data_IF_275366770389
#
_entry.id   IF_275366770389
#
_cell.length_a   1.000
_cell.length_b   1.000
_cell.length_c   1.000
_cell.angle_alpha   90.00
_cell.angle_beta   90.00
_cell.angle_gamma   90.00
#
_symmetry.space_group_name_H-M   'P 1'
#
loop_
_entity.id
_entity.type
_entity.pdbx_description
1 polymer ?
#
# COMPACT_ATOMS: atom_id res chain seq x y z
N UNK A 1 -22.35 10.49 45.29
CA UNK A 1 -22.35 10.00 44.03
C UNK A 1 -21.31 8.65 43.62
N UNK A 2 -22.38 7.92 43.33
CA UNK A 2 -21.99 6.36 43.20
C UNK A 2 -20.93 6.04 42.69
N UNK A 3 -20.00 4.81 42.77
CA UNK A 3 -19.22 4.56 41.86
C UNK A 3 -19.53 4.14 40.64
N UNK A 4 -20.68 3.04 40.38
CA UNK A 4 -21.49 2.93 39.36
C UNK A 4 -21.54 4.27 38.34
N UNK A 5 -22.01 5.53 38.98
CA UNK A 5 -22.44 6.73 38.04
C UNK A 5 -20.77 6.87 37.85
N UNK A 6 -20.06 7.00 38.13
CA UNK A 6 -18.67 7.54 37.53
C UNK A 6 -18.51 6.25 36.78
N UNK A 7 -18.06 5.10 36.66
CA UNK A 7 -17.71 4.09 35.74
C UNK A 7 -18.94 4.45 34.08
N UNK A 8 -20.06 5.10 34.45
CA UNK A 8 -21.14 4.80 33.64
C UNK A 8 -20.92 6.12 32.33
N UNK A 9 -20.31 7.07 33.62
CA UNK A 9 -20.01 8.08 32.81
C UNK A 9 -18.08 8.16 32.00
N UNK A 10 -17.60 7.58 32.49
CA UNK A 10 -16.25 6.84 31.75
C UNK A 10 -16.74 6.78 30.27
N UNK A 11 -17.53 5.45 30.78
CA UNK A 11 -17.86 4.55 29.32
C UNK A 11 -18.64 5.10 28.03
N UNK A 12 -19.26 6.53 28.52
CA UNK A 12 -19.88 7.07 27.44
C UNK A 12 -19.46 8.26 26.86
N UNK A 13 -18.12 8.52 28.29
CA UNK A 13 -17.62 9.37 27.53
C UNK A 13 -16.41 8.46 26.04
N UNK A 14 -15.70 7.69 26.27
CA UNK A 14 -15.19 6.60 25.28
C UNK A 14 -16.74 5.96 23.94
N UNK A 15 -16.91 5.89 24.35
CA UNK A 15 -18.53 5.84 22.89
C UNK A 15 -18.77 7.24 22.21
N UNK A 16 -18.68 8.19 22.63
CA UNK A 16 -18.88 9.13 21.82
C UNK A 16 -17.74 9.65 20.67
N UNK A 17 -18.24 9.09 19.28
CA UNK A 17 -17.15 9.28 18.47
C UNK A 17 -16.11 10.60 18.01
N UNK A 18 -17.22 11.74 19.17
CA UNK A 18 -16.43 12.84 18.67
C UNK A 18 -15.08 13.18 19.81
N UNK A 19 -15.16 12.17 20.88
CA UNK A 19 -14.39 11.97 21.89
C UNK A 19 -12.73 11.12 21.09
N UNK A 20 -13.39 10.39 20.42
CA UNK A 20 -12.16 9.43 19.67
C UNK A 20 -11.57 10.15 18.15
N UNK A 21 -12.59 11.01 17.69
CA UNK A 21 -11.92 11.99 16.80
C UNK A 21 -11.07 13.14 17.74
N UNK A 22 -10.77 13.65 18.50
CA UNK A 22 -10.51 14.14 19.28
C UNK A 22 -9.12 13.93 19.71
N UNK A 23 -9.24 12.61 19.87
CA UNK A 23 -8.01 11.52 20.43
C UNK A 23 -6.88 11.49 18.98
N UNK A 24 -7.61 11.06 17.99
CA UNK A 24 -6.97 10.90 17.04
C UNK A 24 -6.44 11.97 16.27
N UNK A 25 -6.87 13.09 16.54
CA UNK A 25 -6.89 14.36 16.22
C UNK A 25 -5.45 15.38 17.25
N UNK A 26 -5.56 14.97 18.08
CA UNK A 26 -4.40 14.77 19.20
C UNK A 26 -2.90 14.03 18.69
N UNK A 27 -3.36 12.63 18.48
CA UNK A 27 -1.99 11.83 18.56
C UNK A 27 -1.69 12.32 17.16
N UNK A 28 -2.22 12.71 15.88
CA UNK A 28 -1.93 13.59 14.60
C UNK A 28 -1.50 14.06 14.98
N UNK A 29 -1.42 15.19 15.80
CA UNK A 29 -0.59 16.49 16.02
C UNK A 29 0.43 16.17 16.98
N UNK A 30 0.70 14.90 17.39
CA UNK A 30 2.05 15.04 18.03
C UNK A 30 2.60 13.71 17.09
N UNK A 31 1.99 13.32 16.08
CA UNK A 31 2.79 12.56 14.93
C UNK A 31 3.06 13.45 14.36
N UNK A 32 2.59 14.90 13.89
CA UNK A 32 3.47 15.50 13.14
C UNK A 32 4.49 15.97 13.18
N UNK A 33 4.91 16.01 14.00
CA UNK A 33 6.51 16.98 14.41
C UNK A 33 7.93 15.44 13.78
N UNK A 34 7.33 14.13 13.82
CA UNK A 34 8.23 13.01 13.44
C UNK A 34 7.71 12.72 11.81
N UNK A 35 6.29 13.05 11.47
CA UNK A 35 6.27 12.92 10.14
C UNK A 35 6.62 14.32 9.72
N UNK A 36 7.26 15.74 9.67
CA UNK A 36 7.83 16.27 9.04
C UNK A 36 9.14 15.84 8.90
N UNK A 37 10.02 15.26 9.47
CA UNK A 37 11.54 14.87 9.33
C UNK A 37 11.51 13.87 8.80
N UNK A 38 10.08 12.85 8.98
CA UNK A 38 10.26 11.59 8.02
C UNK A 38 9.57 11.85 6.01
N UNK A 39 9.16 13.01 6.40
CA UNK A 39 8.90 13.37 5.09
C UNK A 39 10.25 14.20 4.11
N UNK A 40 10.69 14.85 5.08
CA UNK A 40 11.82 15.84 4.44
C UNK A 40 12.82 14.62 3.84
N UNK A 41 13.47 13.34 5.36
CA UNK A 41 14.16 12.09 4.94
C UNK A 41 13.49 11.37 3.25
N UNK A 42 12.40 11.16 2.94
CA UNK A 42 11.92 10.53 1.90
C UNK A 42 12.07 11.72 0.79
N UNK A 43 11.85 12.93 0.72
CA UNK A 43 12.09 13.99 -0.77
C UNK A 43 13.54 13.97 -0.28
N UNK A 44 14.59 13.56 0.22
CA UNK A 44 16.21 14.28 0.06
C UNK A 44 16.41 12.55 -0.51
N UNK A 45 15.68 11.17 0.04
CA UNK A 45 16.03 10.17 -0.37
C UNK A 45 15.04 9.71 -1.66
N UNK A 46 14.01 10.52 -1.94
CA UNK A 46 13.46 9.93 -3.11
C UNK A 46 14.51 9.80 -4.79
N UNK A 47 14.21 8.28 -5.22
CA UNK A 47 14.67 7.62 -6.03
C UNK A 47 13.67 7.89 -6.93
N UNK A 48 14.28 8.21 -8.64
CA UNK A 48 13.10 8.11 -9.32
C UNK A 48 13.11 7.12 -10.00
N UNK A 49 11.77 6.82 -9.92
CA UNK A 49 11.54 4.91 -10.30
C UNK A 49 11.98 4.75 -11.48
N UNK A 50 11.63 5.47 -12.69
CA UNK A 50 11.52 5.23 -14.19
C UNK A 50 13.36 5.01 -14.20
N UNK A 51 14.12 5.97 -13.60
CA UNK A 51 15.81 5.93 -13.94
C UNK A 51 16.29 4.77 -13.24
N UNK A 52 15.76 4.54 -11.97
CA UNK A 52 16.00 3.42 -11.16
C UNK A 52 15.86 2.27 -12.21
N UNK A 53 14.80 1.94 -12.12
CA UNK A 53 14.57 0.73 -13.32
C UNK A 53 15.11 0.78 -14.76
N UNK A 54 15.28 1.66 -15.61
CA UNK A 54 16.40 1.48 -16.41
C UNK A 54 17.26 1.32 -16.49
N UNK A 55 18.31 1.92 -15.49
CA UNK A 55 19.39 1.59 -14.79
C UNK A 55 19.52 -0.08 -14.54
N UNK A 56 18.63 -0.56 -14.19
CA UNK A 56 18.74 -2.26 -13.88
C UNK A 56 18.68 -2.77 -15.31
N UNK A 57 17.27 -2.43 -15.94
CA UNK A 57 17.38 -3.30 -17.72
C UNK A 57 16.47 -2.22 -18.39
N UNK A 58 16.96 -1.61 -19.09
CA UNK A 58 16.00 -0.69 -19.62
C UNK A 58 14.95 -1.47 -20.74
N UNK A 59 15.78 -2.24 -21.79
CA UNK A 59 14.52 -3.26 -22.17
C UNK A 59 13.77 -3.93 -21.49
N UNK A 60 13.87 -4.58 -20.47
CA UNK A 60 12.91 -5.30 -19.64
C UNK A 60 11.92 -4.30 -18.88
N UNK A 61 12.34 -3.11 -18.80
CA UNK A 61 11.49 -2.00 -17.67
C UNK A 61 10.34 -1.55 -19.04
N UNK A 62 10.64 -1.51 -20.26
CA UNK A 62 9.90 -1.18 -21.36
C UNK A 62 8.54 -2.00 -21.55
N UNK A 63 9.40 -3.70 -21.33
CA UNK A 63 8.41 -4.76 -21.75
C UNK A 63 7.47 -5.04 -20.39
N UNK A 64 7.97 -4.64 -19.38
CA UNK A 64 6.80 -4.46 -18.16
C UNK A 64 6.11 -3.73 -18.18
N UNK A 65 6.06 -2.47 -18.93
CA UNK A 65 5.29 -1.06 -18.41
C UNK A 65 4.12 -1.70 -19.66
N UNK A 66 4.50 -2.66 -20.98
CA UNK A 66 3.52 -2.50 -21.80
C UNK A 66 2.47 -4.32 -21.42
N UNK A 67 3.45 -4.96 -20.60
CA UNK A 67 2.77 -5.96 -20.30
C UNK A 67 1.91 -5.27 -18.52
N UNK A 68 2.31 -4.59 -18.35
CA UNK A 68 1.23 -4.26 -17.09
C UNK A 68 -0.05 -3.40 -17.07
N UNK A 69 0.09 -2.79 -18.03
CA UNK A 69 -1.42 -1.85 -18.73
C UNK A 69 -2.44 -2.84 -19.17
N UNK A 70 -1.98 -3.91 -19.30
CA UNK A 70 -3.08 -5.09 -19.49
C UNK A 70 -3.56 -5.11 -18.14
N UNK A 71 -2.51 -5.78 -17.24
CA UNK A 71 -2.80 -6.36 -15.94
C UNK A 71 -3.52 -5.03 -15.03
N UNK A 72 -3.12 -3.99 -15.54
CA UNK A 72 -3.76 -3.00 -14.82
C UNK A 72 -4.76 -2.85 -14.83
N UNK A 73 -5.59 -3.02 -16.11
CA UNK A 73 -7.13 -3.35 -16.51
C UNK A 73 -7.80 -4.09 -16.09
N UNK A 74 -7.04 -5.29 -16.31
CA UNK A 74 -7.84 -6.27 -15.34
C UNK A 74 -8.14 -6.20 -13.51
N UNK A 75 -7.20 -5.77 -13.03
CA UNK A 75 -7.20 -5.26 -11.68
C UNK A 75 -8.15 -4.02 -11.12
N UNK A 76 -8.15 -3.28 -12.70
CA UNK A 76 -9.16 -2.00 -12.06
C UNK A 76 -10.75 -2.75 -12.24
N UNK A 77 -11.02 -3.34 -13.79
CA UNK A 77 -12.17 -4.62 -13.20
C UNK A 77 -12.81 -5.47 -12.35
N UNK A 78 -11.62 -6.24 -11.59
CA UNK A 78 -12.25 -6.56 -10.47
C UNK A 78 -12.43 -5.73 -9.09
N UNK A 79 -11.65 -5.21 -8.73
CA UNK A 79 -11.82 -3.93 -8.02
C UNK A 79 -13.19 -3.58 -8.12
N UNK A 80 -13.79 -2.69 -8.96
CA UNK A 80 -15.11 -1.95 -9.89
C UNK A 80 -16.43 -3.21 -9.07
N UNK A 81 -15.92 -4.28 -9.45
CA UNK A 81 -17.42 -5.46 -9.16
C UNK A 81 -17.54 -5.46 -7.47
N UNK A 82 -16.21 -4.98 -6.55
CA UNK A 82 -16.12 -5.16 -5.13
C UNK A 82 -17.27 -4.24 -4.47
N UNK A 83 -18.14 -4.91 -3.70
CA UNK A 83 -19.05 -4.33 -3.36
C UNK A 83 -18.19 -3.47 -1.93
N UNK A 84 -17.11 -3.23 -1.42
CA UNK A 84 -16.28 -2.08 -0.85
C UNK A 84 -15.42 -2.08 -1.68
N UNK A 85 -15.37 -0.13 -1.75
CA UNK A 85 -14.68 0.80 -2.48
C UNK A 85 -12.82 0.22 -2.05
N UNK A 86 -12.24 -0.25 -2.63
CA UNK A 86 -10.96 -0.86 -2.57
C UNK A 86 -9.94 0.05 -2.98
N UNK A 87 -8.86 0.47 -2.68
CA UNK A 87 -7.83 1.38 -3.47
C UNK A 87 -6.72 0.72 -3.58
N UNK A 88 -5.71 0.36 -4.82
CA UNK A 88 -4.98 -0.50 -4.97
C UNK A 88 -3.60 0.59 -4.58
N UNK A 89 -3.21 0.21 -3.13
CA UNK A 89 -1.80 0.97 -2.84
C UNK A 89 -0.18 0.22 -3.01
N UNK A 90 0.75 1.29 -2.80
CA UNK A 90 1.85 1.06 -3.51
C UNK A 90 2.36 0.95 -5.01
N UNK A 91 3.64 0.91 -5.45
CA UNK A 91 4.23 0.82 -6.85
C UNK A 91 3.95 -0.47 -7.93
N UNK A 92 2.90 -0.81 -7.92
CA UNK A 92 2.55 -2.10 -8.67
C UNK A 92 3.63 -2.26 -10.13
N UNK A 93 3.58 -1.07 -10.84
CA UNK A 93 4.91 -1.71 -11.88
C UNK A 93 5.99 -1.80 -11.89
N UNK A 94 6.75 -1.48 -10.57
CA UNK A 94 7.78 -1.35 -10.02
C UNK A 94 7.66 -3.04 -9.33
N UNK A 95 7.30 -3.14 -8.17
CA UNK A 95 6.86 -5.09 -8.00
C UNK A 95 6.67 -5.92 -9.26
N UNK A 96 6.09 -5.71 -10.11
CA UNK A 96 6.00 -6.21 -12.13
C UNK A 96 7.47 -6.84 -12.29
N UNK A 97 7.77 -4.98 -12.62
CA UNK A 97 9.41 -5.13 -12.86
C UNK A 97 10.61 -6.21 -12.42
N UNK A 98 10.05 -6.10 -10.80
CA UNK A 98 11.15 -6.46 -10.11
C UNK A 98 11.22 -8.19 -10.03
N UNK A 99 9.98 -8.71 -9.72
CA UNK A 99 10.05 -10.12 -10.35
C UNK A 99 10.33 -10.88 -11.08
N UNK A 100 9.84 -9.95 -12.74
CA UNK A 100 10.41 -10.03 -13.89
C UNK A 100 12.07 -10.11 -14.10
N UNK A 101 12.64 -8.96 -13.36
CA UNK A 101 14.25 -8.81 -12.89
C UNK A 101 15.13 -9.86 -12.82
N UNK A 102 14.19 -10.10 -11.42
CA UNK A 102 14.78 -11.01 -9.85
C UNK A 102 14.61 -12.38 -10.30
N UNK A 103 13.32 -12.69 -10.65
CA UNK A 103 12.99 -13.88 -10.68
C UNK A 103 13.03 -14.62 -9.93
N UNK A 104 12.46 -14.34 -8.99
CA UNK A 104 12.70 -15.08 -7.27
C UNK A 104 11.83 -16.50 -7.24
N UNK A 105 12.70 -17.26 -6.27
CA UNK A 105 12.00 -18.47 -6.00
C UNK A 105 10.81 -18.84 -5.27
N UNK A 106 10.97 -17.66 -4.56
CA UNK A 106 10.18 -17.80 -3.47
C UNK A 106 9.49 -16.63 -2.75
N UNK A 107 8.23 -16.09 -3.09
CA UNK A 107 7.93 -14.46 -2.52
C UNK A 107 7.32 -14.57 -1.28
N UNK A 108 7.28 -13.70 -0.28
CA UNK A 108 6.53 -13.53 0.54
C UNK A 108 5.55 -12.34 0.95
N UNK A 109 4.77 -12.23 1.25
CA UNK A 109 3.38 -11.28 0.88
C UNK A 109 2.47 -11.10 1.90
N UNK A 110 2.67 -9.78 3.02
CA UNK A 110 2.41 -9.15 4.02
C UNK A 110 0.66 -8.28 3.84
N UNK A 111 0.39 -9.05 4.11
CA UNK A 111 -1.40 -8.04 4.10
C UNK A 111 -1.72 -8.03 2.46
N UNK A 112 -2.60 -8.54 2.32
CA UNK A 112 -3.40 -8.99 0.67
C UNK A 112 -4.55 -8.18 0.32
N UNK A 113 -5.08 -7.68 1.08
CA UNK A 113 -6.31 -6.07 1.20
C UNK A 113 -7.23 -6.77 0.14
N UNK A 114 -7.37 -6.01 -1.03
CA UNK A 114 -7.81 -6.12 -2.28
C UNK A 114 -7.38 -7.48 -3.61
N UNK A 115 -5.94 -7.60 -2.90
CA UNK A 115 -5.13 -8.63 -3.63
C UNK A 115 -4.49 -7.81 -4.75
N UNK A 116 -4.23 -6.66 -5.27
CA UNK A 116 -3.75 -5.75 -6.28
C UNK A 116 -2.23 -6.08 -6.44
N UNK A 117 -1.67 -6.32 -5.75
CA UNK A 117 -0.22 -6.49 -5.17
C UNK A 117 -0.49 -8.47 -5.68
N UNK A 118 -1.21 -8.78 -5.01
CA UNK A 118 -0.80 -10.55 -5.13
C UNK A 118 -1.35 -10.91 -6.43
N UNK A 119 -2.05 -9.94 -7.36
CA UNK A 119 -2.82 -10.45 -8.87
C UNK A 119 -0.95 -9.82 -9.75
N UNK A 120 -0.41 -8.95 -9.08
CA UNK A 120 0.64 -8.03 -9.93
C UNK A 120 1.75 -9.35 -9.73
N UNK A 121 1.84 -10.20 -8.57
CA UNK A 121 2.75 -10.84 -8.17
C UNK A 121 2.74 -12.19 -8.98
N UNK A 122 1.46 -12.41 -8.76
CA UNK A 122 1.44 -13.97 -10.08
C UNK A 122 1.46 -13.89 -11.23
N UNK A 123 0.88 -12.60 -11.56
CA UNK A 123 1.02 -12.32 -12.88
C UNK A 123 2.69 -12.29 -13.51
N UNK A 124 3.37 -11.76 -12.75
CA UNK A 124 5.45 -11.53 -13.12
C UNK A 124 5.66 -12.72 -12.41
N UNK A 125 5.24 -13.66 -11.57
CA UNK A 125 5.31 -15.03 -11.68
C UNK A 125 5.08 -16.16 -13.05
N UNK A 126 4.25 -16.42 -13.31
CA UNK A 126 3.44 -16.78 -14.82
C UNK A 126 4.31 -16.25 -16.16
N UNK A 127 4.36 -15.19 -15.85
CA UNK A 127 5.28 -14.66 -17.07
C UNK A 127 6.62 -15.32 -17.07
N UNK A 128 7.63 -15.33 -16.26
CA UNK A 128 9.01 -16.00 -15.79
C UNK A 128 8.61 -17.26 -16.08
N UNK A 129 7.80 -17.92 -16.09
CA UNK A 129 7.95 -19.38 -16.02
C UNK A 129 8.47 -20.36 -15.01
N UNK A 130 8.33 -19.37 -13.29
CA UNK A 130 9.38 -19.55 -12.95
C UNK A 130 8.76 -19.63 -11.40
N UNK A 131 8.78 -19.66 -10.34
CA UNK A 131 8.32 -19.28 -9.40
C UNK A 131 7.39 -20.63 -8.34
#
# INVERSE_FOLDING_TARGET
MSNEKKINIFFNIFKNKNFLSIISKIRNRFESDTTLEATTWAEKNKIDLEIFCKSKNQKLWNECLIEFSIIKKNILSKLKAMPQKYNCMGNLPLIYFLIRCHQPEKIIETGVAAGCSSETILQAIKKNNKG
#
